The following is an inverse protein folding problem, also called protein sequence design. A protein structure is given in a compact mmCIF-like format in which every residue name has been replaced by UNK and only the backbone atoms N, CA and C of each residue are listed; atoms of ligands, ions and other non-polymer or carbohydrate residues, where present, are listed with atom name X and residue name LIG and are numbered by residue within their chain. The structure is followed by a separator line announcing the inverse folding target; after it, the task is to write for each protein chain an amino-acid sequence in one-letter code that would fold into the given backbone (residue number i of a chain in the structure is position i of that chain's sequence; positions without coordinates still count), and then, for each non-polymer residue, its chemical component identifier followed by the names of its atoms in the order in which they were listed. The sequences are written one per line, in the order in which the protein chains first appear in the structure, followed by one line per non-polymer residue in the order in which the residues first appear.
data_IF_227460899129
#
_entry.id   IF_227460899129
#
_cell.length_a   1.000
_cell.length_b   1.000
_cell.length_c   1.000
_cell.angle_alpha   90.00
_cell.angle_beta   90.00
_cell.angle_gamma   90.00
#
_symmetry.space_group_name_H-M   'P 1'
#
loop_
_entity.id
_entity.type
_entity.pdbx_description
1 polymer ?
#
# COMPACT_ATOMS: atom_id res chain seq x y z
N UNK A 1 -0.66 -13.07 1.87
CA UNK A 1 -0.60 -12.67 1.06
C UNK A 1 -0.03 -11.17 0.81
N UNK A 2 0.42 -11.01 -0.40
CA UNK A 2 1.25 -9.94 -0.76
C UNK A 2 1.08 -8.19 -0.92
N UNK A 3 1.44 -7.55 -0.34
CA UNK A 3 1.12 -6.04 -0.77
C UNK A 3 2.14 -5.35 -1.69
N UNK A 4 1.72 -4.71 -3.01
CA UNK A 4 2.76 -4.03 -3.61
C UNK A 4 2.61 -2.45 -3.28
N UNK A 5 3.53 -1.78 -2.73
CA UNK A 5 3.23 -0.51 -2.54
C UNK A 5 4.37 0.01 -3.26
N UNK A 6 3.84 1.33 -4.13
CA UNK A 6 5.38 2.45 -4.69
C UNK A 6 5.84 3.04 -3.71
N UNK A 7 5.63 3.92 -2.41
CA UNK A 7 5.68 4.40 -1.80
C UNK A 7 7.15 3.76 -1.13
N UNK A 8 7.98 4.55 -0.08
CA UNK A 8 9.14 3.84 0.42
C UNK A 8 8.01 3.33 1.88
N UNK A 9 7.07 3.69 2.55
CA UNK A 9 6.53 3.23 3.55
C UNK A 9 4.98 3.27 3.39
N UNK A 10 4.76 2.06 4.18
CA UNK A 10 3.22 1.96 3.92
C UNK A 10 1.96 2.64 4.45
N UNK A 11 0.80 2.48 3.55
CA UNK A 11 -0.29 3.46 4.44
C UNK A 11 -0.63 4.48 3.56
N UNK A 12 -0.45 4.36 2.86
CA UNK A 12 -0.96 5.72 1.56
C UNK A 12 -1.20 6.87 1.69
N UNK A 13 -2.59 7.38 1.14
CA UNK A 13 -2.75 8.67 1.56
C UNK A 13 -2.91 9.15 3.28
N UNK A 14 -3.41 7.93 4.17
CA UNK A 14 -3.48 8.30 5.26
C UNK A 14 -1.97 8.73 5.95
N UNK A 15 -0.73 7.82 5.45
CA UNK A 15 0.52 8.65 5.82
C UNK A 15 0.92 9.57 5.09
N UNK A 16 0.88 10.01 3.57
CA UNK A 16 1.37 11.08 2.87
C UNK A 16 0.15 11.87 2.64
N UNK A 17 -0.98 11.89 2.92
CA UNK A 17 -1.96 13.34 3.05
C UNK A 17 -2.72 13.78 4.15
N UNK A 18 -2.66 12.76 4.86
CA UNK A 18 -3.38 13.01 6.44
C UNK A 18 -2.17 13.97 7.89
N UNK A 19 -2.26 15.20 7.94
CA UNK A 19 -1.19 16.17 9.08
C UNK A 19 -1.50 14.85 10.01
N UNK A 20 0.36 15.05 10.79
CA UNK A 20 0.45 13.95 12.16
C UNK A 20 -0.82 14.80 12.94
N UNK A 21 -1.20 15.54 13.43
CA UNK A 21 -2.12 16.72 14.68
C UNK A 21 -3.60 15.58 14.51
N UNK A 22 -3.94 15.46 13.28
CA UNK A 22 -5.28 14.75 12.78
C UNK A 22 -4.79 13.13 12.80
N UNK A 23 -4.17 12.17 12.02
CA UNK A 23 -3.60 10.82 12.07
C UNK A 23 -1.88 10.77 12.97
N UNK A 24 -1.92 10.60 14.35
CA UNK A 24 -0.54 10.25 14.04
C UNK A 24 -0.31 9.40 13.71
N UNK A 25 1.05 9.28 13.57
CA UNK A 25 1.81 8.39 12.37
C UNK A 25 2.36 7.15 13.24
N UNK A 26 2.38 7.20 14.64
CA UNK A 26 2.68 5.56 15.43
C UNK A 26 1.57 5.35 15.65
N UNK A 27 0.30 5.76 15.90
CA UNK A 27 -0.75 5.22 15.63
C UNK A 27 -1.38 4.63 14.19
N UNK A 28 -0.68 4.90 13.13
CA UNK A 28 -0.62 4.07 11.55
C UNK A 28 -0.32 2.94 11.87
N UNK A 29 1.14 3.46 12.37
CA UNK A 29 2.57 2.28 12.84
C UNK A 29 1.55 1.06 13.31
N UNK A 30 1.50 1.24 14.18
CA UNK A 30 1.03 0.27 15.02
C UNK A 30 -0.27 -0.95 14.45
N UNK A 31 -1.68 -0.32 13.72
CA UNK A 31 -2.28 -1.00 12.51
C UNK A 31 -1.25 -0.94 11.62
N UNK A 32 -0.61 -0.80 10.83
CA UNK A 32 0.04 -1.95 9.99
C UNK A 32 0.91 -2.80 10.84
N UNK A 33 1.66 -2.67 11.79
CA UNK A 33 2.34 -3.69 12.38
C UNK A 33 1.21 -4.64 12.70
N UNK A 34 0.06 -4.51 13.08
CA UNK A 34 -1.10 -5.77 13.56
C UNK A 34 -1.47 -6.36 11.91
N UNK A 35 -1.41 -5.67 11.25
CA UNK A 35 -1.55 -6.23 9.76
C UNK A 35 -0.21 -7.21 9.20
N UNK A 36 0.44 -6.60 9.03
CA UNK A 36 1.64 -7.36 9.18
C UNK A 36 1.96 -8.94 10.71
N UNK A 37 1.82 -8.46 11.28
CA UNK A 37 1.62 -9.85 12.46
C UNK A 37 0.73 -11.20 11.94
N UNK A 38 -0.49 -11.02 11.02
CA UNK A 38 -1.08 -12.32 10.78
C UNK A 38 -0.92 -12.37 9.41
N UNK A 39 0.72 -12.51 9.01
CA UNK A 39 1.45 -13.24 8.39
C UNK A 39 1.22 -11.97 6.35
N UNK A 40 0.76 -10.74 6.13
CA UNK A 40 0.67 -9.95 5.03
C UNK A 40 2.68 -9.45 4.97
N UNK A 41 2.82 -10.03 3.66
CA UNK A 41 3.96 -8.58 3.38
C UNK A 41 3.82 -8.07 2.52
N UNK A 42 4.12 -7.03 3.28
CA UNK A 42 4.01 -5.01 2.78
C UNK A 42 5.78 -5.63 1.23
N UNK A 43 5.66 -5.34 0.43
CA UNK A 43 6.98 -4.65 -0.61
C UNK A 43 6.75 -3.32 -0.70
N UNK A 44 7.49 -2.55 -0.26
CA UNK A 44 7.26 -1.00 -0.46
C UNK A 44 8.49 -0.64 -1.86
N UNK A 45 8.40 0.72 -2.36
CA UNK A 45 9.28 0.73 -3.41
C UNK A 45 9.08 0.07 -4.38
N UNK A 46 8.28 -1.13 -4.55
CA UNK A 46 7.77 -1.51 -6.22
C UNK A 46 6.37 -1.65 -6.60
N UNK A 47 6.43 -0.81 -7.51
CA UNK A 47 5.90 -0.20 -8.42
C UNK A 47 4.93 -1.65 -9.43
N UNK A 48 3.44 -1.82 -9.46
CA UNK A 48 3.30 -2.72 -10.37
C UNK A 48 3.20 -1.93 -11.71
N UNK A 49 3.94 -2.20 -12.82
CA UNK A 49 2.95 -1.96 -14.00
C UNK A 49 2.27 -2.90 -14.94
N UNK A 50 2.59 -4.26 -14.58
CA UNK A 50 1.83 -5.15 -15.14
C UNK A 50 0.99 -6.20 -14.58
N UNK A 51 -0.43 -6.53 -14.85
CA UNK A 51 -1.04 -7.63 -13.98
C UNK A 51 -0.50 -8.93 -14.25
N UNK A 52 -0.10 -8.87 -15.80
CA UNK A 52 -0.20 -9.88 -16.15
C UNK A 52 1.27 -11.09 -15.70
N UNK A 53 2.31 -10.31 -15.51
CA UNK A 53 3.43 -9.99 -14.73
C UNK A 53 3.09 -10.39 -13.25
N UNK A 54 2.07 -10.47 -12.89
CA UNK A 54 1.66 -11.13 -11.79
C UNK A 54 1.41 -12.73 -11.80
N UNK A 55 -0.07 -12.42 -12.51
CA UNK A 55 -0.57 -13.74 -13.11
C UNK A 55 0.96 -14.87 -13.18
N UNK A 56 1.78 -14.32 -13.56
CA UNK A 56 2.76 -15.18 -14.55
C UNK A 56 4.15 -15.85 -13.29
N UNK A 57 3.77 -14.84 -12.03
CA UNK A 57 4.65 -15.37 -11.09
C UNK A 57 4.10 -15.93 -10.24
N UNK A 58 2.84 -16.70 -10.23
CA UNK A 58 1.99 -17.55 -9.64
C UNK A 58 0.56 -16.71 -8.73
N UNK A 59 0.95 -15.71 -8.92
CA UNK A 59 -0.52 -15.14 -7.95
C UNK A 59 -2.09 -15.56 -9.01
N UNK A 60 -3.07 -15.86 -7.89
CA UNK A 60 -3.89 -16.64 -8.36
C UNK A 60 -5.16 -15.43 -8.61
N UNK A 61 -4.98 -13.97 -7.34
CA UNK A 61 -6.20 -13.70 -7.29
C UNK A 61 -5.38 -12.09 -7.16
N UNK A 62 -6.04 -11.10 -7.80
CA UNK A 62 -5.18 -9.62 -7.68
C UNK A 62 -6.50 -8.65 -7.41
N UNK A 63 -6.21 -8.10 -6.29
CA UNK A 63 -7.04 -7.00 -5.57
C UNK A 63 -6.44 -5.48 -5.95
N UNK A 64 -6.69 -4.59 -6.69
CA UNK A 64 -6.27 -3.03 -6.94
C UNK A 64 -6.81 -1.93 -5.66
N UNK A 65 -5.92 -1.58 -5.02
CA UNK A 65 -5.98 -0.65 -4.02
C UNK A 65 -5.35 0.56 -3.92
N UNK A 66 -4.95 0.96 -5.79
CA UNK A 66 -4.26 1.74 -5.95
C UNK A 66 -4.52 3.23 -5.36
N UNK A 67 -6.05 3.72 -4.58
CA UNK A 67 -6.37 4.84 -4.96
C UNK A 67 -5.96 6.03 -5.66
N UNK A 68 -6.78 7.02 -5.46
CA UNK A 68 -6.50 8.05 -6.10
C UNK A 68 -5.59 9.03 -6.32
N UNK A 69 -3.70 9.01 -6.52
CA UNK A 69 -2.86 9.73 -6.39
C UNK A 69 -2.45 11.01 -6.75
N UNK A 70 -2.72 11.41 -8.09
CA UNK A 70 -3.57 11.99 -8.76
C UNK A 70 -4.34 12.68 -9.35
N UNK A 71 -4.19 14.91 -8.54
CA UNK A 71 -5.81 14.89 -8.68
C UNK A 71 -6.14 15.49 -10.23
N UNK A 72 -7.65 15.19 -10.75
CA UNK A 72 -8.42 15.32 -11.92
C UNK A 72 -8.19 16.97 -12.37
N UNK A 73 -7.04 17.16 -12.97
CA UNK A 73 -7.01 18.04 -13.95
C UNK A 73 -8.27 18.73 -14.23
N UNK A 74 -8.95 19.61 -14.06
CA UNK A 74 -10.22 19.98 -14.82
C UNK A 74 -9.77 21.07 -16.12
#
# INVERSE_FOLDING_TARGET
MTVFEVLPEPGGMMRVGIPDYRLPKDILRAEIEEIESVGVDIKTNTPVDSLDELFKQGYNAIFLATGAHQGVKI
#
